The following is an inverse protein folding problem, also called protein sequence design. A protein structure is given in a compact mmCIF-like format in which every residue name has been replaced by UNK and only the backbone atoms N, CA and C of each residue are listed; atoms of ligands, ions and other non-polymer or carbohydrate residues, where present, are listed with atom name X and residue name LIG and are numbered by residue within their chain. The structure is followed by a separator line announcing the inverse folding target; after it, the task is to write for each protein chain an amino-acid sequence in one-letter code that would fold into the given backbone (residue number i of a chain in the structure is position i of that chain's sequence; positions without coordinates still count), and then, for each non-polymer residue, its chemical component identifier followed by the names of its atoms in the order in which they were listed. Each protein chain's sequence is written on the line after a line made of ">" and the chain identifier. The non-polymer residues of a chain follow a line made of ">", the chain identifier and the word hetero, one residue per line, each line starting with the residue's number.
data_IF_586765636884
#
_entry.id   IF_586765636884
#
_cell.length_a   1.000
_cell.length_b   1.000
_cell.length_c   1.000
_cell.angle_alpha   90.00
_cell.angle_beta   90.00
_cell.angle_gamma   90.00
#
_symmetry.space_group_name_H-M   'P 1'
#
loop_
_entity.id
_entity.type
_entity.pdbx_description
1 polymer ?
#
# COMPACT_ATOMS: atom_id res chain seq x y z
N UNK A 1 -4.77 -3.04 -4.84
CA UNK A 1 -4.96 -4.12 -4.08
C UNK A 1 -4.58 -3.51 -2.82
N UNK A 2 -4.16 -2.45 -2.38
CA UNK A 2 -4.07 -1.44 -1.14
C UNK A 2 -5.44 -0.99 -1.10
N UNK A 3 -6.36 -0.54 -1.44
CA UNK A 3 -7.46 -0.03 -1.07
C UNK A 3 -8.67 -1.24 -0.41
N UNK A 4 -8.74 -2.94 -0.83
CA UNK A 4 -9.06 -3.58 -0.52
C UNK A 4 -8.35 -3.91 0.70
N UNK A 5 -7.10 -3.68 0.73
CA UNK A 5 -6.54 -4.56 2.17
C UNK A 5 -6.60 -2.89 2.87
N UNK A 6 -7.05 -1.90 2.73
CA UNK A 6 -7.56 -1.02 3.71
C UNK A 6 -9.03 -0.92 3.63
N UNK A 7 -9.94 -1.42 2.89
CA UNK A 7 -11.35 -1.64 3.32
C UNK A 7 -11.41 -3.36 4.41
N UNK A 8 -10.77 -3.87 4.49
CA UNK A 8 -10.29 -5.36 5.89
C UNK A 8 -10.13 -4.74 6.74
N UNK A 9 -8.24 -3.93 7.13
CA UNK A 9 -7.97 -3.24 8.11
C UNK A 9 -9.01 -2.37 8.74
N UNK A 10 -10.05 -1.54 7.72
CA UNK A 10 -11.22 -0.70 8.48
C UNK A 10 -12.14 -1.66 9.10
N UNK A 11 -12.16 -2.96 9.35
CA UNK A 11 -12.90 -4.02 10.04
C UNK A 11 -12.26 -4.61 11.22
N UNK A 12 -11.10 -4.18 11.35
CA UNK A 12 -10.38 -4.88 12.50
C UNK A 12 -10.19 -3.21 13.39
N UNK A 13 -9.79 -2.26 13.04
CA UNK A 13 -10.00 -0.49 13.54
C UNK A 13 -10.97 -0.17 13.89
N UNK A 14 -11.40 -0.11 14.84
CA UNK A 14 -12.70 -0.06 14.84
C UNK A 14 -12.82 2.37 15.40
N UNK A 15 -11.89 2.34 15.27
CA UNK A 15 -11.75 3.70 15.63
C UNK A 15 -10.88 4.51 14.24
N UNK A 16 -11.74 4.56 13.32
CA UNK A 16 -10.58 5.19 12.11
C UNK A 16 -11.94 5.91 11.30
N UNK A 17 -11.49 6.68 10.21
CA UNK A 17 -12.82 7.03 9.62
C UNK A 17 -12.40 5.70 7.91
N UNK A 18 -13.40 5.21 7.92
CA UNK A 18 -13.27 4.24 6.93
C UNK A 18 -13.50 4.71 5.68
N UNK A 19 -13.89 5.48 5.54
CA UNK A 19 -13.89 6.27 3.52
C UNK A 19 -12.61 6.90 3.42
N UNK A 20 -12.33 7.83 4.45
CA UNK A 20 -11.08 8.63 4.52
C UNK A 20 -9.93 7.42 4.27
N UNK A 21 -9.93 6.45 4.81
CA UNK A 21 -8.61 5.92 4.51
C UNK A 21 -8.87 5.20 3.21
N UNK A 22 -10.40 4.39 2.89
CA UNK A 22 -10.32 3.75 1.51
C UNK A 22 -10.06 4.43 -0.09
N UNK A 23 -10.43 5.94 0.73
CA UNK A 23 -10.33 7.30 -0.60
C UNK A 23 -9.24 7.33 -0.38
N UNK A 24 -8.05 7.56 0.23
CA UNK A 24 -6.71 7.84 0.47
C UNK A 24 -5.54 6.99 0.22
N UNK A 25 -6.14 5.53 -0.24
CA UNK A 25 -5.66 4.31 -0.73
C UNK A 25 -5.79 4.22 -2.34
N UNK A 26 -6.94 4.97 -2.66
CA UNK A 26 -7.36 5.25 -4.14
C UNK A 26 -6.28 6.26 -4.79
N UNK A 27 -5.77 7.70 -4.30
CA UNK A 27 -5.50 8.36 -4.93
C UNK A 27 -3.68 8.86 -4.36
N UNK A 28 -3.25 7.80 -3.32
CA UNK A 28 -2.12 7.66 -3.01
C UNK A 28 -1.21 8.17 -3.97
N UNK A 29 -0.85 6.87 -4.98
CA UNK A 29 0.09 7.28 -6.16
C UNK A 29 -0.54 7.93 -7.06
N UNK A 30 -1.67 8.61 -6.93
CA UNK A 30 -2.15 9.24 -8.45
C UNK A 30 -1.05 10.10 -8.80
N UNK A 31 -0.09 10.54 -8.51
CA UNK A 31 0.86 11.26 -9.40
C UNK A 31 2.10 10.73 -10.27
N UNK A 32 1.83 8.76 -10.24
CA UNK A 32 2.37 8.39 -10.82
C UNK A 32 1.92 8.12 -12.02
N UNK A 33 0.27 8.49 -12.47
CA UNK A 33 -0.26 8.55 -13.73
C UNK A 33 0.49 9.71 -14.75
N UNK A 34 1.63 10.22 -14.25
CA UNK A 34 2.01 11.33 -14.91
C UNK A 34 3.72 11.56 -14.89
N UNK A 35 3.84 11.17 -13.51
CA UNK A 35 5.55 10.47 -13.25
C UNK A 35 6.13 9.40 -13.96
N UNK A 36 5.22 8.41 -13.55
CA UNK A 36 5.82 6.64 -13.87
C UNK A 36 5.59 6.19 -12.20
N UNK A 37 5.61 5.38 -11.99
CA UNK A 37 6.40 4.44 -11.00
C UNK A 37 7.76 4.34 -11.10
N UNK A 38 8.24 5.31 -10.57
CA UNK A 38 9.95 5.13 -10.00
C UNK A 38 10.16 3.97 -8.82
N UNK A 39 10.99 2.94 -9.41
CA UNK A 39 11.25 1.69 -9.12
C UNK A 39 12.68 2.37 -8.19
N UNK A 40 13.70 1.74 -7.36
CA UNK A 40 14.51 1.86 -6.08
C UNK A 40 15.71 2.28 -7.49
N UNK A 41 15.67 2.06 -8.37
CA UNK A 41 17.03 1.99 -9.55
C UNK A 41 16.76 3.56 -9.54
N UNK A 42 15.58 3.78 -10.18
CA UNK A 42 15.00 5.23 -10.93
C UNK A 42 14.75 6.17 -9.72
N UNK A 43 14.81 5.90 -8.11
CA UNK A 43 15.08 6.73 -7.05
C UNK A 43 15.83 7.06 -6.62
N UNK A 44 16.89 6.45 -7.69
CA UNK A 44 18.69 6.88 -7.13
C UNK A 44 18.91 7.40 -8.11
N UNK A 45 18.54 7.84 -9.14
CA UNK A 45 19.34 8.57 -10.05
C UNK A 45 18.38 9.54 -10.96
N UNK A 46 16.99 9.35 -10.62
CA UNK A 46 15.75 10.92 -10.83
C UNK A 46 15.27 11.18 -9.53
N UNK A 47 14.72 11.99 -10.00
CA UNK A 47 13.78 13.25 -9.35
C UNK A 47 12.24 13.48 -9.91
N UNK A 48 11.12 13.10 -9.52
CA UNK A 48 9.91 13.30 -9.78
C UNK A 48 9.39 14.93 -9.18
N UNK A 49 9.24 15.50 -9.86
CA UNK A 49 7.75 16.65 -9.38
C UNK A 49 6.37 16.01 -8.96
N UNK A 50 6.30 15.82 -8.13
CA UNK A 50 4.87 15.13 -7.33
C UNK A 50 3.81 16.35 -7.41
N UNK A 51 4.50 17.46 -6.88
CA UNK A 51 3.77 18.85 -6.61
C UNK A 51 3.14 19.42 -7.73
N UNK A 52 3.96 19.43 -8.93
CA UNK A 52 3.92 19.69 -9.83
C UNK A 52 2.69 18.83 -11.34
N UNK A 53 2.47 17.25 -11.00
CA UNK A 53 2.24 16.02 -11.23
C UNK A 53 0.49 16.36 -10.31
N UNK A 54 0.45 16.39 -9.49
CA UNK A 54 -1.37 16.64 -8.64
C UNK A 54 -1.68 17.72 -8.66
N UNK A 55 -0.98 19.08 -9.09
CA UNK A 55 -1.46 20.41 -9.50
C UNK A 55 -1.87 20.19 -10.63
N UNK A 56 -1.29 19.72 -11.96
CA UNK A 56 -1.62 19.61 -13.08
C UNK A 56 -3.17 18.59 -13.26
N UNK A 57 -3.37 17.50 -11.94
CA UNK A 57 -4.43 16.43 -12.04
C UNK A 57 -5.62 17.10 -11.75
N UNK A 58 -5.01 18.12 -10.65
CA UNK A 58 -6.24 18.27 -9.75
C UNK A 58 -7.31 20.11 -10.14
N UNK A 59 -6.21 20.91 -10.93
CA UNK A 59 -6.38 22.00 -11.52
C UNK A 59 -7.97 22.80 -11.99
N UNK A 60 -8.73 21.33 -12.83
CA UNK A 60 -9.47 21.66 -13.32
C UNK A 60 -11.01 20.72 -13.29
N UNK A 61 -10.64 20.07 -11.58
CA UNK A 61 -11.42 19.15 -11.37
C UNK A 61 -12.25 19.63 -9.96
N UNK A 62 -13.85 19.85 -10.43
CA UNK A 62 -14.18 20.56 -8.78
C UNK A 62 -14.00 19.73 -7.55
N UNK A 63 -13.45 18.64 -7.35
CA UNK A 63 -12.92 18.36 -5.72
C UNK A 63 -11.68 17.98 -6.11
N UNK A 64 -10.57 18.60 -6.55
CA UNK A 64 -9.18 18.44 -6.95
C UNK A 64 -8.64 19.19 -5.42
N UNK A 65 -9.04 19.65 -5.12
CA UNK A 65 -8.53 19.87 -3.50
C UNK A 65 -8.99 18.87 -2.67
N UNK A 66 -10.00 18.38 -2.55
CA UNK A 66 -9.90 16.58 -1.88
C UNK A 66 -9.12 15.62 -2.08
N UNK A 67 -9.06 15.59 -3.03
CA UNK A 67 -7.68 14.81 -3.41
C UNK A 67 -6.35 15.01 -3.06
N UNK A 68 -5.84 16.48 -2.99
CA UNK A 68 -5.22 16.97 -2.32
C UNK A 68 -4.84 16.81 -1.37
N UNK A 69 -5.89 17.23 -0.53
CA UNK A 69 -5.82 17.54 1.01
C UNK A 69 -5.28 15.78 1.66
N UNK A 70 -6.42 14.63 0.69
CA UNK A 70 -5.94 13.59 0.92
C UNK A 70 -4.58 12.59 0.91
N UNK A 71 -3.61 13.14 -0.29
CA UNK A 71 -2.29 12.95 -0.77
C UNK A 71 -1.39 13.88 0.00
N UNK A 72 -1.82 14.94 0.70
CA UNK A 72 -1.12 16.05 1.79
C UNK A 72 -1.06 14.87 3.14
N UNK A 73 -2.52 14.77 3.47
CA UNK A 73 -2.38 13.49 4.76
C UNK A 73 -1.19 12.79 4.12
N UNK A 74 -1.33 11.57 3.84
CA UNK A 74 -0.54 10.67 3.42
C UNK A 74 0.50 10.68 3.41
N UNK A 75 1.08 11.90 2.68
CA UNK A 75 2.64 12.29 2.63
C UNK A 75 3.06 12.70 4.29
N UNK A 76 2.52 13.32 4.80
CA UNK A 76 2.43 13.63 5.98
C UNK A 76 3.18 12.52 6.92
N UNK A 77 2.25 11.16 7.04
CA UNK A 77 2.25 10.16 7.80
C UNK A 77 2.00 10.54 8.80
N UNK A 78 1.29 11.66 9.34
CA UNK A 78 0.97 11.76 11.01
C UNK A 78 -0.67 11.56 11.65
N UNK A 79 -0.98 11.28 10.37
CA UNK A 79 -2.59 10.52 10.89
C UNK A 79 -2.75 9.17 11.20
N UNK A 80 -3.62 8.37 11.80
CA UNK A 80 -3.94 7.14 12.11
C UNK A 80 -3.97 6.22 10.46
N UNK A 81 -4.81 7.21 9.88
CA UNK A 81 -5.40 6.54 8.57
C UNK A 81 -4.07 6.76 7.63
N UNK A 82 -3.17 7.69 7.69
CA UNK A 82 -2.32 8.14 6.88
C UNK A 82 -1.12 6.86 6.95
N UNK A 83 -1.11 6.32 8.19
CA UNK A 83 -0.14 4.92 8.38
C UNK A 83 -0.79 4.02 8.07
N UNK A 84 -1.66 3.83 8.34
CA UNK A 84 -2.83 2.60 7.69
C UNK A 84 -2.41 2.31 6.33
N UNK A 85 -2.86 3.35 5.56
CA UNK A 85 -2.82 3.59 4.23
C UNK A 85 -0.78 2.94 3.44
N UNK A 86 -0.28 3.23 4.10
CA UNK A 86 1.25 3.19 4.29
C UNK A 86 1.34 1.19 4.39
N UNK A 87 0.91 1.38 5.53
CA UNK A 87 1.15 -0.21 6.12
C UNK A 87 0.28 -1.07 5.40
N UNK A 88 -0.96 -1.02 4.45
CA UNK A 88 -1.51 -1.52 3.57
C UNK A 88 -0.81 -1.82 2.10
N UNK A 89 0.20 -0.64 1.69
CA UNK A 89 0.92 -0.35 0.03
C UNK A 89 1.80 -1.42 0.25
N UNK A 90 2.82 -1.22 1.86
CA UNK A 90 3.94 -2.23 1.84
C UNK A 90 3.21 -3.75 1.67
N UNK A 91 1.80 -3.69 2.31
CA UNK A 91 1.09 -5.31 2.76
C UNK A 91 1.02 -5.81 1.78
N UNK A 92 0.57 -4.85 0.14
CA UNK A 92 0.18 -5.68 -0.80
C UNK A 92 1.33 -6.03 -1.55
N UNK A 93 2.53 -5.03 -1.11
CA UNK A 93 3.80 -5.95 -1.85
C UNK A 93 4.53 -7.38 -0.95
N UNK A 94 3.99 -7.14 0.06
CA UNK A 94 4.61 -8.53 0.80
C UNK A 94 3.81 -9.79 0.19
N UNK A 95 2.38 -9.60 -0.48
CA UNK A 95 1.47 -10.17 -0.40
C UNK A 95 2.57 -11.04 -2.39
N UNK A 96 2.92 -9.91 -2.85
CA UNK A 96 3.47 -10.46 -4.26
C UNK A 96 4.95 -11.38 -3.48
N UNK A 97 6.03 -10.59 -3.20
CA UNK A 97 7.01 -11.55 -2.62
C UNK A 97 6.50 -12.82 -2.07
N UNK A 98 5.51 -12.79 -1.00
CA UNK A 98 5.34 -14.16 -0.31
C UNK A 98 4.80 -15.12 -1.43
N UNK A 99 3.94 -14.75 -2.34
CA UNK A 99 3.58 -15.77 -3.71
C UNK A 99 5.11 -16.13 -4.46
N UNK A 100 5.90 -15.14 -4.66
CA UNK A 100 6.85 -15.27 -5.51
C UNK A 100 7.95 -16.43 -4.50
N UNK A 101 8.23 -16.03 -3.23
CA UNK A 101 8.65 -16.96 -2.51
C UNK A 101 8.04 -18.57 -2.45
N UNK A 102 6.89 -18.45 -2.27
CA UNK A 102 5.99 -19.49 -2.24
C UNK A 102 6.60 -20.84 -3.14
N UNK A 103 6.61 -19.84 -4.77
CA UNK A 103 6.85 -20.60 -5.58
C UNK A 103 8.10 -21.04 -5.95
N UNK A 104 9.12 -20.77 -5.27
CA UNK A 104 10.19 -20.94 -5.20
C UNK A 104 11.32 -19.55 -6.41
N UNK A 105 10.84 -18.73 -6.01
CA UNK A 105 11.33 -17.73 -6.99
C UNK A 105 12.58 -17.32 -6.41
N UNK A 106 13.64 -16.54 -6.70
CA UNK A 106 14.83 -15.86 -6.39
C UNK A 106 14.29 -14.40 -6.00
N UNK A 107 14.97 -13.66 -5.12
CA UNK A 107 14.62 -12.07 -4.63
C UNK A 107 14.42 -12.11 -3.34
N UNK A 108 13.06 -12.40 -3.46
CA UNK A 108 11.82 -12.13 -2.01
C UNK A 108 12.62 -12.27 -0.74
N UNK A 109 13.64 -12.86 -0.63
CA UNK A 109 14.57 -13.08 0.48
C UNK A 109 15.37 -12.13 1.06
N UNK A 110 15.93 -11.28 -0.19
CA UNK A 110 16.47 -9.76 0.44
C UNK A 110 15.54 -8.64 0.33
N UNK A 111 14.44 -9.00 0.01
CA UNK A 111 13.39 -7.44 0.59
C UNK A 111 12.26 -8.02 1.44
N UNK A 112 11.95 -9.18 1.36
CA UNK A 112 11.10 -9.31 2.77
C UNK A 112 11.80 -8.67 3.94
N UNK A 113 12.25 -8.56 4.69
CA UNK A 113 12.60 -8.48 6.16
C UNK A 113 12.91 -6.95 5.90
N UNK A 114 13.28 -6.28 4.54
CA UNK A 114 13.48 -4.47 4.57
C UNK A 114 11.89 -4.20 4.73
N UNK A 115 10.73 -4.69 3.91
CA UNK A 115 9.44 -4.26 3.61
C UNK A 115 9.02 -4.65 5.05
N UNK A 116 9.16 -5.71 5.99
CA UNK A 116 8.40 -6.12 7.00
C UNK A 116 8.79 -4.70 8.37
N UNK A 117 10.14 -4.22 7.73
CA UNK A 117 10.49 -3.48 9.42
C UNK A 117 9.65 -2.19 8.75
N UNK A 118 9.32 -1.79 7.52
CA UNK A 118 8.58 -0.23 7.23
C UNK A 118 7.24 -0.47 7.91
N UNK A 119 6.46 -1.65 8.25
CA UNK A 119 5.33 -1.32 8.73
C UNK A 119 5.75 -0.90 10.23
N UNK A 120 4.66 0.18 10.21
CA UNK A 120 4.87 1.23 11.14
C UNK A 120 3.08 0.51 12.32
N UNK A 121 2.59 0.45 11.84
CA UNK A 121 1.05 0.23 12.71
C UNK A 121 0.43 -1.66 13.60
N UNK A 122 0.23 -1.57 14.43
CA UNK A 122 0.34 -3.09 15.27
C UNK A 122 -0.38 -3.32 14.41
N UNK A 123 -1.49 -3.48 13.53
CA UNK A 123 -2.04 -3.98 12.44
C UNK A 123 -2.03 -4.44 11.29
N UNK A 124 -0.53 -3.17 11.03
CA UNK A 124 -0.11 -3.46 9.56
C UNK A 124 1.00 -4.77 9.95
N UNK A 125 1.65 -4.89 11.26
CA UNK A 125 2.34 -5.90 11.66
C UNK A 125 1.66 -7.75 12.16
N UNK A 126 0.78 -7.45 12.40
CA UNK A 126 -0.04 -8.70 12.78
C UNK A 126 -0.16 -9.04 11.50
N UNK A 127 -1.02 -8.21 10.36
CA UNK A 127 -1.92 -8.93 8.78
C UNK A 127 -0.59 -9.31 8.27
N UNK A 128 0.97 -8.99 8.57
CA UNK A 128 2.05 -8.94 7.82
C UNK A 128 2.19 -10.61 8.35
N UNK A 129 2.45 -10.55 9.62
CA UNK A 129 2.76 -11.87 10.37
C UNK A 129 2.15 -12.94 9.96
N UNK A 130 0.65 -12.88 9.70
CA UNK A 130 -0.21 -13.92 9.25
C UNK A 130 0.02 -14.22 7.90
N UNK A 131 0.22 -13.50 6.82
CA UNK A 131 0.45 -13.39 5.86
C UNK A 131 1.99 -14.39 5.51
N UNK A 132 3.03 -14.28 6.30
CA UNK A 132 4.61 -14.69 6.03
C UNK A 132 4.18 -16.38 6.89
N UNK A 133 3.19 -16.78 7.87
CA UNK A 133 3.26 -17.65 8.32
C UNK A 133 2.27 -18.80 7.35
N UNK A 134 1.22 -18.18 6.55
CA UNK A 134 0.53 -18.97 5.54
C UNK A 134 1.22 -19.32 4.28
N UNK A 135 0.99 -20.01 3.55
CA UNK A 135 0.87 -20.26 2.09
C UNK A 135 0.34 -19.45 1.32
N UNK A 136 0.71 -19.21 0.10
CA UNK A 136 -0.29 -18.44 -0.54
C UNK A 136 -1.01 -19.26 -1.40
N UNK A 137 -1.66 -20.45 -1.20
CA UNK A 137 -2.04 -21.21 -1.92
C UNK A 137 -3.14 -22.00 -1.10
N UNK A 138 -3.02 -21.87 0.48
CA UNK A 138 -3.64 -22.04 1.37
C UNK A 138 -5.18 -21.89 1.14
N UNK A 139 -5.44 -21.03 0.53
CA UNK A 139 -7.13 -20.56 0.42
C UNK A 139 -7.95 -21.73 -0.21
N UNK A 140 -7.30 -22.38 -0.95
CA UNK A 140 -7.82 -23.29 -2.27
C UNK A 140 -7.44 -24.70 -1.88
N UNK A 141 -6.04 -24.78 -1.60
CA UNK A 141 -5.40 -26.01 -1.31
C UNK A 141 -6.42 -26.91 0.38
N UNK A 142 -6.39 -26.08 1.24
CA UNK A 142 -6.95 -26.49 2.34
C UNK A 142 -7.95 -27.59 2.01
N UNK A 143 -9.02 -27.49 1.20
CA UNK A 143 -10.73 -27.86 1.12
C UNK A 143 -10.65 -28.48 -0.47
N UNK A 144 -9.16 -28.59 -1.26
CA UNK A 144 -9.69 -29.42 -2.20
C UNK A 144 -10.05 -30.33 -2.42
N UNK A 145 -10.76 -31.16 -2.92
CA UNK A 145 -11.30 -32.17 -3.55
C UNK A 145 -11.76 -32.24 -4.79
N UNK A 146 -11.35 -33.80 -5.42
CA UNK A 146 -11.74 -33.86 -6.69
C UNK A 146 -12.96 -35.19 -6.69
#
# INVERSE_FOLDING_TARGET
>A
MTAFICFAMARIELDINSEKLVTMALVHDIAEARTGDFNYVEKKYSQTDEAKAISHLTRHIPFGDDIKSLIDEFNSGETKEANLVKDADQISFILELKKQSDIGAKGPEKWLPVILERLQTDTGKKIAQSIMETSWDDWWMNDYSE
#
